data_IF_160118766711
#
_entry.id   IF_160118766711
#
_cell.length_a   1.000
_cell.length_b   1.000
_cell.length_c   1.000
_cell.angle_alpha   90.00
_cell.angle_beta   90.00
_cell.angle_gamma   90.00
#
_symmetry.space_group_name_H-M   'P 1'
#
loop_
_entity.id
_entity.type
_entity.pdbx_description
1 polymer ?
#
# COMPACT_ATOMS: atom_id res chain seq x y z
N UNK A 1 -6.13 23.42 -40.91
CA UNK A 1 -4.92 22.81 -41.74
C UNK A 1 -3.63 23.13 -41.29
N UNK A 2 -3.10 24.35 -42.05
CA UNK A 2 -1.57 24.84 -41.45
C UNK A 2 -1.26 25.13 -40.27
N UNK A 3 -1.73 25.75 -39.55
CA UNK A 3 -1.13 25.81 -38.00
C UNK A 3 -1.20 24.48 -37.02
N UNK A 4 -2.08 23.18 -37.82
CA UNK A 4 -2.13 22.03 -37.10
C UNK A 4 -0.32 21.45 -37.61
N UNK A 5 -0.44 21.61 -38.95
CA UNK A 5 0.50 21.04 -39.71
C UNK A 5 2.13 21.63 -39.06
N UNK A 6 1.87 22.42 -38.94
CA UNK A 6 2.94 23.59 -38.21
C UNK A 6 3.27 23.39 -36.91
N UNK A 7 2.19 22.75 -36.08
CA UNK A 7 1.98 22.78 -34.61
C UNK A 7 2.84 21.16 -34.37
N UNK A 8 2.42 20.29 -35.52
CA UNK A 8 3.00 18.72 -35.20
C UNK A 8 4.77 18.77 -36.16
N UNK A 9 4.41 19.84 -37.07
CA UNK A 9 6.33 19.57 -37.48
C UNK A 9 7.11 19.97 -35.99
N UNK A 10 6.43 20.96 -35.21
CA UNK A 10 7.22 21.55 -34.53
C UNK A 10 7.11 20.52 -33.61
N UNK A 11 6.69 19.61 -32.87
CA UNK A 11 7.29 18.74 -31.90
C UNK A 11 7.04 17.49 -32.00
N UNK A 12 7.92 16.89 -33.43
CA UNK A 12 8.04 15.89 -34.07
C UNK A 12 10.06 15.79 -33.81
N UNK A 13 10.24 16.58 -33.10
CA UNK A 13 11.94 16.63 -33.05
C UNK A 13 11.69 17.29 -31.37
N UNK A 14 13.14 16.66 -30.94
CA UNK A 14 13.77 16.81 -29.94
C UNK A 14 13.82 18.53 -29.66
N UNK A 15 13.12 18.67 -28.31
CA UNK A 15 13.55 19.95 -27.60
C UNK A 15 13.50 20.44 -26.04
N UNK A 16 14.70 21.75 -25.82
CA UNK A 16 14.71 21.30 -24.49
C UNK A 16 13.14 22.30 -24.10
N UNK A 17 12.69 23.20 -24.80
CA UNK A 17 11.43 24.09 -24.74
C UNK A 17 9.93 23.07 -24.63
N UNK A 18 9.80 23.40 -23.27
CA UNK A 18 8.13 22.89 -23.38
C UNK A 18 7.13 23.21 -24.98
N UNK A 19 6.50 22.65 -25.53
CA UNK A 19 5.70 23.05 -26.62
C UNK A 19 3.94 23.21 -26.33
N UNK A 20 4.02 24.24 -25.44
CA UNK A 20 2.91 24.42 -24.50
C UNK A 20 1.45 24.74 -25.89
N UNK A 21 1.81 25.60 -26.44
CA UNK A 21 1.28 26.49 -27.55
C UNK A 21 0.89 25.22 -28.75
N UNK A 22 1.62 24.63 -28.99
CA UNK A 22 1.68 23.42 -29.71
C UNK A 22 0.87 22.04 -29.63
N UNK A 23 0.73 22.20 -28.26
CA UNK A 23 -0.56 20.88 -27.94
C UNK A 23 -1.49 21.85 -27.91
N UNK A 24 -1.74 23.08 -27.24
CA UNK A 24 -3.22 23.74 -27.27
C UNK A 24 -3.84 23.70 -28.66
N UNK A 25 -2.96 23.88 -29.81
CA UNK A 25 -3.49 23.76 -31.26
C UNK A 25 -3.65 22.58 -31.68
N UNK A 26 -3.00 21.75 -30.84
CA UNK A 26 -2.99 20.16 -31.47
C UNK A 26 -4.47 19.62 -30.50
N UNK A 27 -4.85 19.76 -29.57
CA UNK A 27 -5.96 19.49 -28.53
C UNK A 27 -6.96 20.40 -29.31
N UNK A 28 -6.87 21.39 -29.70
CA UNK A 28 -8.40 22.31 -30.58
C UNK A 28 -9.02 21.88 -31.84
N UNK A 29 -7.80 21.01 -32.46
CA UNK A 29 -7.76 20.18 -33.68
C UNK A 29 -7.59 18.75 -33.67
N UNK A 30 -8.09 17.92 -32.46
CA UNK A 30 -8.02 16.45 -32.06
C UNK A 30 -8.00 15.61 -33.00
N UNK A 31 -9.41 15.28 -33.62
CA UNK A 31 -9.90 14.69 -35.02
C UNK A 31 -9.14 14.50 -35.99
N UNK A 32 -8.90 15.91 -36.67
CA UNK A 32 -7.22 15.78 -37.68
C UNK A 32 -5.74 15.67 -37.08
N UNK A 33 -5.84 15.48 -35.98
CA UNK A 33 -4.29 15.32 -35.47
C UNK A 33 -4.44 13.37 -35.31
N UNK A 34 -5.43 12.94 -34.87
CA UNK A 34 -5.59 11.52 -34.40
C UNK A 34 -4.98 10.45 -35.36
N UNK A 35 -5.14 10.99 -36.60
CA UNK A 35 -4.30 10.05 -38.04
C UNK A 35 -2.42 10.16 -37.77
N UNK A 36 -1.87 11.58 -37.62
CA UNK A 36 -0.74 11.50 -37.37
C UNK A 36 -0.23 11.29 -36.58
N UNK A 37 -0.63 11.38 -35.20
CA UNK A 37 -0.25 11.07 -33.58
C UNK A 37 -0.23 9.01 -33.60
N UNK A 38 -1.16 8.61 -34.01
CA UNK A 38 -1.28 7.19 -34.35
C UNK A 38 0.13 6.94 -35.44
N UNK A 39 0.20 7.44 -36.36
CA UNK A 39 1.23 6.93 -37.51
C UNK A 39 2.67 6.97 -36.64
N UNK A 40 2.88 7.71 -35.99
CA UNK A 40 3.98 8.20 -34.97
C UNK A 40 4.32 7.16 -33.99
N UNK A 41 3.53 6.52 -33.67
CA UNK A 41 3.62 5.33 -32.57
C UNK A 41 3.92 4.41 -33.42
N UNK A 42 3.52 4.03 -34.38
CA UNK A 42 3.18 3.18 -35.79
C UNK A 42 4.61 3.06 -36.05
N UNK A 43 5.04 4.44 -36.62
CA UNK A 43 6.62 4.31 -36.87
C UNK A 43 7.27 4.16 -35.98
N UNK A 44 7.19 4.35 -34.62
CA UNK A 44 8.20 4.18 -33.33
C UNK A 44 8.26 2.50 -32.74
N UNK A 45 6.97 1.80 -33.73
CA UNK A 45 6.79 0.31 -33.51
C UNK A 45 7.15 -0.30 -34.49
N UNK A 46 6.95 -0.03 -35.24
CA UNK A 46 7.84 -0.39 -36.47
C UNK A 46 9.59 -0.29 -36.99
N UNK A 47 9.86 0.94 -36.64
CA UNK A 47 11.53 0.95 -36.75
C UNK A 47 12.10 0.84 -34.97
N UNK A 48 11.79 0.68 -34.21
CA UNK A 48 11.93 0.20 -33.00
C UNK A 48 13.45 1.13 -31.91
N UNK A 49 14.93 0.39 -31.91
CA UNK A 49 15.83 0.83 -31.73
C UNK A 49 16.70 1.27 -32.52
N UNK A 50 15.93 1.63 -34.07
CA UNK A 50 16.67 2.57 -35.30
C UNK A 50 15.33 3.59 -35.79
N UNK A 51 14.83 3.92 -34.51
CA UNK A 51 13.87 5.42 -34.59
C UNK A 51 15.13 6.46 -34.42
N UNK A 52 15.20 7.60 -35.11
CA UNK A 52 15.63 8.93 -34.96
C UNK A 52 15.94 9.10 -33.51
N UNK A 53 17.05 9.25 -32.90
CA UNK A 53 17.45 9.59 -31.61
C UNK A 53 16.53 11.49 -31.08
N UNK A 54 16.23 12.13 -32.37
CA UNK A 54 16.16 13.30 -32.55
C UNK A 54 14.26 13.35 -32.58
N UNK A 55 13.87 12.14 -33.11
CA UNK A 55 12.37 11.96 -32.84
C UNK A 55 11.73 11.48 -31.54
N UNK A 56 11.00 12.96 -31.22
CA UNK A 56 9.95 12.56 -30.72
C UNK A 56 8.73 12.75 -30.95
N UNK A 57 7.78 12.67 -31.65
CA UNK A 57 6.79 12.57 -32.01
C UNK A 57 5.81 11.38 -31.08
N UNK A 58 6.43 10.31 -31.60
CA UNK A 58 5.72 9.59 -30.67
C UNK A 58 5.42 9.64 -29.41
N UNK A 59 7.07 9.89 -28.64
CA UNK A 59 6.29 9.79 -26.73
C UNK A 59 5.33 10.73 -26.93
N UNK A 60 4.87 12.37 -27.60
CA UNK A 60 4.00 12.87 -27.79
C UNK A 60 3.04 12.50 -27.83
N UNK A 61 2.49 11.73 -28.96
CA UNK A 61 1.25 11.33 -29.44
C UNK A 61 0.87 10.45 -27.98
N UNK A 62 1.34 9.43 -27.43
CA UNK A 62 1.24 8.59 -25.93
C UNK A 62 0.51 9.36 -25.27
N UNK A 63 0.44 10.25 -25.18
CA UNK A 63 0.16 11.18 -23.83
C UNK A 63 -1.06 12.04 -24.61
N UNK A 64 -1.09 12.58 -25.88
CA UNK A 64 -1.95 13.58 -26.40
C UNK A 64 -3.27 12.34 -26.98
N UNK A 65 -2.91 11.04 -27.34
CA UNK A 65 -3.54 10.31 -27.88
C UNK A 65 -4.69 9.76 -26.51
N UNK A 66 -4.07 9.32 -25.34
CA UNK A 66 -4.80 8.76 -23.79
C UNK A 66 -5.51 10.29 -23.59
N UNK A 67 -5.58 11.44 -23.60
CA UNK A 67 -6.17 12.78 -23.51
C UNK A 67 -7.30 13.06 -23.91
N UNK A 68 -7.02 12.39 -26.00
CA UNK A 68 -8.20 12.10 -26.96
C UNK A 68 -9.05 10.84 -26.10
N UNK A 69 -8.63 9.96 -25.19
CA UNK A 69 -9.19 8.88 -25.25
C UNK A 69 -9.37 7.88 -26.14
N UNK A 70 -8.55 7.74 -26.99
CA UNK A 70 -8.91 6.97 -28.80
C UNK A 70 -8.49 5.37 -28.28
N UNK A 71 -9.71 4.84 -28.32
CA UNK A 71 -9.75 3.76 -27.66
C UNK A 71 -9.38 2.85 -28.56
N UNK A 72 -9.78 2.69 -29.59
CA UNK A 72 -9.50 1.73 -31.20
C UNK A 72 -7.96 1.82 -31.06
N UNK A 73 -7.16 2.72 -30.80
CA UNK A 73 -5.99 2.49 -30.87
C UNK A 73 -5.03 1.62 -29.58
N UNK A 74 -6.07 1.04 -28.88
CA UNK A 74 -5.85 0.22 -28.06
C UNK A 74 -4.30 -0.59 -28.06
N UNK A 75 -5.09 -1.76 -29.00
CA UNK A 75 -3.95 -2.96 -29.34
C UNK A 75 -2.81 -2.78 -29.86
N UNK A 76 -2.68 -1.01 -30.41
CA UNK A 76 -1.21 -1.12 -30.82
C UNK A 76 -0.84 -0.09 -29.84
N UNK A 77 -1.43 0.70 -28.98
CA UNK A 77 -1.04 0.76 -27.64
C UNK A 77 0.08 -0.35 -26.88
N UNK A 78 -0.60 -1.16 -26.91
CA UNK A 78 -0.47 -2.71 -26.53
C UNK A 78 0.79 -3.45 -26.59
N UNK A 79 0.78 -3.06 -28.17
CA UNK A 79 2.16 -3.60 -28.97
C UNK A 79 3.01 -2.88 -28.96
N UNK A 80 3.38 -1.57 -28.96
CA UNK A 80 4.32 -1.11 -27.85
C UNK A 80 4.71 -1.48 -27.10
N UNK A 81 3.77 -1.50 -26.35
CA UNK A 81 3.84 -1.85 -24.56
C UNK A 81 5.03 -2.81 -24.45
N UNK A 82 4.37 -3.93 -25.13
CA UNK A 82 4.97 -5.78 -25.41
C UNK A 82 6.44 -5.41 -25.72
N UNK A 83 6.92 -4.44 -26.59
CA UNK A 83 8.83 -4.25 -27.24
C UNK A 83 9.49 -5.12 -26.26
N UNK A 84 10.39 -5.53 -26.87
CA UNK A 84 11.77 -5.94 -25.91
C UNK A 84 12.08 -4.50 -25.31
N UNK A 85 12.64 -5.30 -24.01
CA UNK A 85 13.20 -4.07 -22.35
C UNK A 85 13.84 -2.68 -23.21
N UNK A 86 15.00 -3.11 -23.99
CA UNK A 86 16.06 -2.23 -24.59
C UNK A 86 15.33 -1.25 -25.29
N UNK A 87 14.87 -1.70 -26.31
CA UNK A 87 13.58 -0.94 -27.55
C UNK A 87 12.47 -0.30 -26.70
N UNK A 88 12.12 -0.79 -26.22
CA UNK A 88 10.85 0.00 -24.87
C UNK A 88 11.59 1.19 -24.37
N UNK A 89 12.80 0.95 -23.59
CA UNK A 89 13.32 1.97 -22.99
C UNK A 89 13.90 3.09 -23.54
N UNK A 90 14.37 2.85 -24.54
CA UNK A 90 14.37 3.91 -25.45
C UNK A 90 13.66 4.64 -26.50
N UNK A 91 12.57 4.12 -26.51
CA UNK A 91 10.97 4.79 -27.14
C UNK A 91 10.74 5.25 -25.80
N UNK A 92 10.14 4.78 -24.62
CA UNK A 92 9.46 6.12 -23.61
C UNK A 92 10.56 6.07 -22.48
N UNK A 93 11.84 5.69 -22.18
CA UNK A 93 12.44 5.86 -20.94
C UNK A 93 11.17 5.68 -19.59
N UNK A 94 11.20 6.80 -18.74
CA UNK A 94 10.64 6.64 -17.41
C UNK A 94 8.78 6.65 -17.50
N UNK A 95 8.54 7.12 -18.70
CA UNK A 95 7.32 6.96 -18.81
C UNK A 95 6.55 5.58 -18.89
N UNK A 96 7.54 4.56 -18.93
CA UNK A 96 7.54 3.07 -18.77
C UNK A 96 6.68 3.13 -17.49
N UNK A 97 7.30 3.29 -16.60
CA UNK A 97 6.93 3.29 -14.82
C UNK A 97 6.18 4.74 -14.37
N UNK A 98 6.00 5.63 -15.10
CA UNK A 98 5.34 6.41 -14.46
C UNK A 98 3.92 6.56 -15.22
N UNK A 99 4.01 6.90 -16.53
CA UNK A 99 2.53 7.43 -17.12
C UNK A 99 2.11 6.21 -18.14
N UNK A 100 2.68 5.18 -18.38
CA UNK A 100 1.95 3.89 -19.34
C UNK A 100 0.62 3.16 -19.00
N UNK A 101 1.30 2.84 -17.14
CA UNK A 101 -0.61 2.60 -16.42
C UNK A 101 -1.71 3.28 -17.14
N UNK A 102 -1.57 4.38 -16.69
CA UNK A 102 -2.27 5.88 -16.98
C UNK A 102 -3.22 5.85 -18.48
N UNK A 103 -1.86 5.95 -19.25
CA UNK A 103 -1.65 6.21 -20.62
C UNK A 103 -3.09 4.65 -21.13
N UNK A 104 -2.66 3.50 -20.89
CA UNK A 104 -3.20 2.43 -21.11
C UNK A 104 -4.71 2.35 -20.58
N UNK A 105 -4.74 2.61 -19.46
CA UNK A 105 -6.22 2.71 -18.79
C UNK A 105 -6.65 3.69 -19.66
N UNK A 106 -6.98 5.05 -19.94
CA UNK A 106 -7.58 6.22 -20.66
C UNK A 106 -7.75 5.18 -22.20
N UNK A 107 -6.83 4.92 -22.62
CA UNK A 107 -7.21 4.07 -23.75
C UNK A 107 -7.81 2.80 -23.95
N UNK A 108 -8.18 2.57 -22.77
CA UNK A 108 -8.87 0.95 -22.65
C UNK A 108 -9.87 0.85 -23.66
N UNK A 109 -9.86 -0.32 -23.94
CA UNK A 109 -11.12 -0.25 -24.90
C UNK A 109 -12.07 -1.80 -25.01
N UNK A 110 -12.01 -2.17 -23.44
CA UNK A 110 -12.79 -3.46 -23.80
C UNK A 110 -12.17 -4.84 -23.64
N UNK A 111 -10.57 -4.60 -24.19
CA UNK A 111 -10.34 -6.08 -24.82
C UNK A 111 -9.54 -6.19 -23.43
N UNK A 112 -9.52 -6.62 -22.21
CA UNK A 112 -9.71 -7.33 -21.37
C UNK A 112 -7.88 -8.61 -21.32
N UNK A 113 -8.48 -9.16 -21.96
CA UNK A 113 -7.67 -10.37 -22.92
C UNK A 113 -6.34 -10.18 -23.01
N UNK A 114 -6.51 -9.13 -23.94
CA UNK A 114 -4.47 -8.41 -24.39
C UNK A 114 -4.35 -8.28 -22.79
N UNK A 115 -4.67 -7.71 -22.06
CA UNK A 115 -3.81 -7.47 -20.61
C UNK A 115 -3.25 -8.46 -20.14
N UNK A 116 -4.28 -9.24 -20.05
CA UNK A 116 -4.04 -10.82 -19.29
C UNK A 116 -3.05 -11.44 -19.87
N UNK A 117 -3.14 -11.96 -21.27
CA UNK A 117 -1.91 -12.11 -22.10
C UNK A 117 -0.92 -11.58 -21.84
N UNK A 118 -0.68 -10.22 -22.09
CA UNK A 118 0.69 -9.51 -21.78
C UNK A 118 1.16 -9.64 -20.38
N UNK A 119 0.37 -9.81 -19.27
CA UNK A 119 1.02 -10.23 -18.08
C UNK A 119 1.18 -11.81 -18.11
N UNK A 120 0.87 -13.03 -18.26
CA UNK A 120 1.59 -14.16 -18.53
C UNK A 120 2.44 -14.26 -19.87
N UNK A 121 2.93 -13.20 -20.24
CA UNK A 121 4.03 -13.59 -21.67
C UNK A 121 5.36 -13.07 -20.99
N UNK A 122 6.56 -14.21 -21.23
CA UNK A 122 7.56 -13.62 -20.86
C UNK A 122 8.32 -12.89 -21.43
N UNK A 123 8.08 -12.40 -22.54
CA UNK A 123 8.80 -11.36 -23.54
C UNK A 123 8.07 -10.26 -22.82
N UNK A 124 7.45 -9.76 -21.97
CA UNK A 124 7.24 -8.81 -21.81
C UNK A 124 7.70 -7.98 -20.29
N UNK A 125 8.35 -6.89 -20.60
CA UNK A 125 9.31 -6.60 -19.39
C UNK A 125 8.60 -6.28 -17.82
N UNK A 126 9.22 -6.58 -16.98
CA UNK A 126 8.12 -7.16 -15.52
C UNK A 126 7.38 -5.68 -14.99
N UNK A 127 8.43 -4.25 -15.57
CA UNK A 127 7.47 -3.00 -15.05
C UNK A 127 6.44 -2.72 -16.03
N UNK A 128 6.01 -3.22 -16.88
CA UNK A 128 4.75 -3.27 -18.01
C UNK A 128 3.85 -3.87 -17.13
N UNK A 129 4.35 -5.38 -16.93
CA UNK A 129 3.07 -6.41 -16.27
C UNK A 129 2.99 -5.62 -14.88
N UNK A 130 3.79 -4.76 -14.21
CA UNK A 130 3.08 -4.61 -12.92
C UNK A 130 2.01 -3.27 -13.22
N UNK A 131 2.65 -2.34 -14.10
CA UNK A 131 1.84 -1.32 -14.79
C UNK A 131 0.21 -1.89 -15.03
N UNK A 132 0.66 -3.09 -15.75
CA UNK A 132 -1.15 -4.17 -15.80
C UNK A 132 -1.72 -4.34 -15.35
N UNK A 133 -1.03 -4.98 -14.56
CA UNK A 133 -2.19 -5.16 -13.06
C UNK A 133 -2.37 -3.98 -12.17
N UNK A 134 -1.52 -2.57 -12.22
CA UNK A 134 -2.31 -1.17 -11.90
C UNK A 134 -3.67 -0.79 -12.56
N UNK A 135 -3.26 -1.45 -13.97
CA UNK A 135 -4.45 -0.65 -14.99
C UNK A 135 -5.78 -1.89 -14.35
N UNK A 136 -5.27 -3.56 -14.38
CA UNK A 136 -6.77 -4.14 -14.31
C UNK A 136 -6.98 -4.03 -12.82
N UNK A 137 -6.12 -3.24 -12.00
CA UNK A 137 -7.13 -3.23 -10.07
C UNK A 137 -7.38 -1.89 -10.64
N UNK A 138 -7.61 -0.90 -11.62
CA UNK A 138 -8.04 0.32 -11.57
C UNK A 138 -9.88 0.12 -12.10
N UNK A 139 -9.33 -1.02 -13.32
CA UNK A 139 -10.64 -1.25 -14.17
C UNK A 139 -11.69 -2.06 -13.18
N UNK A 140 -11.35 -2.69 -12.38
CA UNK A 140 -12.44 -3.63 -11.06
C UNK A 140 -12.91 -2.81 -10.57
N UNK A 141 -12.36 -1.39 -9.80
CA UNK A 141 -12.60 -0.33 -8.96
C UNK A 141 -13.69 0.69 -9.64
N UNK A 142 -13.72 0.51 -10.74
CA UNK A 142 -14.40 1.59 -11.75
C UNK A 142 -15.60 0.06 -12.60
N UNK A 143 -15.74 -0.79 -11.89
CA UNK A 143 -16.54 -1.82 -12.03
C UNK A 143 -16.36 -2.56 -13.38
N UNK A 144 -15.45 -3.24 -14.25
CA UNK A 144 -15.42 -3.03 -15.62
C UNK A 144 -15.59 -4.74 -15.38
N UNK A 145 -15.06 -5.37 -14.38
CA UNK A 145 -15.30 -6.78 -14.58
C UNK A 145 -15.54 -7.10 -12.87
N UNK A 146 -15.84 -8.33 -13.04
CA UNK A 146 -16.37 -9.26 -11.70
C UNK A 146 -15.23 -9.02 -10.49
N UNK A 147 -15.32 -9.17 -9.26
CA UNK A 147 -14.47 -9.75 -8.24
C UNK A 147 -14.13 -11.53 -8.14
N UNK A 148 -14.68 -12.05 -8.25
CA UNK A 148 -14.74 -13.28 -8.60
C UNK A 148 -13.70 -13.80 -9.76
N UNK A 149 -13.75 -13.08 -11.05
CA UNK A 149 -12.78 -13.12 -12.05
C UNK A 149 -11.68 -12.26 -11.74
N UNK A 150 -11.55 -11.38 -11.15
CA UNK A 150 -10.45 -11.18 -10.66
C UNK A 150 -9.70 -11.72 -9.44
N UNK A 151 -10.35 -12.14 -8.63
CA UNK A 151 -9.62 -13.33 -7.63
C UNK A 151 -8.74 -14.25 -8.20
N UNK A 152 -10.01 -15.28 -9.26
CA UNK A 152 -9.16 -16.20 -9.87
C UNK A 152 -7.70 -15.60 -10.43
N UNK A 153 -8.12 -14.76 -11.57
CA UNK A 153 -7.35 -14.20 -11.87
C UNK A 153 -5.73 -13.78 -11.11
N UNK A 154 -5.58 -13.57 -10.34
CA UNK A 154 -4.55 -12.99 -8.89
C UNK A 154 -4.32 -14.64 -8.61
N UNK A 155 -4.99 -15.35 -8.07
CA UNK A 155 -4.60 -17.14 -7.43
C UNK A 155 -4.16 -17.60 -8.61
N UNK A 156 -4.08 -17.34 -9.60
CA UNK A 156 -3.61 -17.86 -10.76
C UNK A 156 -1.93 -17.71 -10.94
N UNK A 157 -1.79 -16.47 -10.64
CA UNK A 157 0.12 -15.68 -10.29
C UNK A 157 0.59 -16.36 -9.49
N UNK A 158 -0.28 -15.95 -8.34
CA UNK A 158 0.21 -16.77 -6.88
C UNK A 158 0.48 -18.06 -6.96
N UNK A 159 0.12 -18.77 -7.74
CA UNK A 159 -0.35 -20.05 -7.46
C UNK A 159 0.37 -20.94 -8.70
N UNK A 160 0.35 -20.27 -9.73
CA UNK A 160 0.90 -20.45 -11.17
C UNK A 160 2.88 -20.56 -11.26
N UNK A 161 2.85 -20.48 -12.30
CA UNK A 161 4.50 -19.99 -12.58
C UNK A 161 4.67 -19.03 -12.48
N UNK A 162 5.70 -18.76 -11.95
CA UNK A 162 6.48 -17.32 -11.96
C UNK A 162 6.60 -16.29 -13.28
N UNK A 163 6.25 -15.30 -12.92
CA UNK A 163 5.64 -14.26 -14.63
C UNK A 163 6.77 -13.61 -14.24
N UNK A 164 7.48 -13.02 -13.19
CA UNK A 164 8.49 -11.98 -12.80
C UNK A 164 9.02 -12.04 -11.48
N UNK A 165 9.94 -11.01 -11.46
CA UNK A 165 11.03 -11.20 -10.47
C UNK A 165 10.05 -10.01 -9.70
N UNK A 166 9.96 -8.98 -9.84
CA UNK A 166 9.52 -7.74 -9.19
C UNK A 166 7.84 -7.36 -9.55
N UNK A 167 7.44 -8.50 -10.05
CA UNK A 167 5.76 -8.65 -9.78
C UNK A 167 4.99 -8.54 -8.47
N UNK A 168 5.18 -9.49 -7.76
CA UNK A 168 4.57 -9.94 -6.34
C UNK A 168 4.62 -8.62 -5.47
N UNK A 169 5.20 -7.78 -5.83
CA UNK A 169 4.87 -6.76 -4.91
C UNK A 169 3.65 -5.77 -5.16
N UNK A 170 3.65 -5.65 -6.47
CA UNK A 170 3.21 -4.81 -7.20
C UNK A 170 0.91 -6.09 -6.50
N UNK A 171 1.81 -7.03 -6.72
CA UNK A 171 0.15 -8.16 -6.88
C UNK A 171 -0.16 -8.01 -5.44
N UNK A 172 0.73 -7.62 -4.30
CA UNK A 172 -0.37 -7.81 -2.77
C UNK A 172 -0.87 -6.26 -3.04
N UNK A 173 0.03 -5.15 -3.65
CA UNK A 173 -0.47 -3.87 -3.29
C UNK A 173 -1.56 -4.25 -4.40
N UNK A 174 -2.31 -4.39 -5.21
CA UNK A 174 -3.79 -4.30 -5.76
C UNK A 174 -4.38 -5.26 -4.84
N UNK A 175 -4.03 -6.35 -4.35
CA UNK A 175 -4.38 -7.27 -3.50
C UNK A 175 -5.13 -6.43 -2.44
N UNK A 176 -4.47 -5.58 -1.47
CA UNK A 176 -4.81 -4.65 -0.61
C UNK A 176 -5.60 -3.63 -0.69
N UNK A 177 -5.46 -2.99 -2.26
CA UNK A 177 -6.02 -1.92 -2.05
C UNK A 177 -7.33 -2.12 -3.17
N UNK A 178 -8.04 -3.30 -3.46
CA UNK A 178 -8.56 -3.61 -4.02
C UNK A 178 -10.13 -4.16 -2.86
N UNK A 179 -9.33 -4.13 -1.60
CA UNK A 179 -9.92 -4.56 -0.16
C UNK A 179 -10.57 -5.99 -0.58
N UNK A 180 -9.13 -6.92 -1.12
CA UNK A 180 -9.36 -7.98 -1.15
C UNK A 180 -9.19 -8.87 -0.16
N UNK A 181 -9.96 -9.53 1.39
CA UNK A 181 -9.83 -9.76 2.30
C UNK A 181 -9.67 -11.39 2.15
N UNK A 182 -10.75 -11.98 1.79
CA UNK A 182 -10.96 -13.16 1.55
C UNK A 182 -9.20 -13.90 0.66
N UNK A 183 -8.36 -12.57 0.35
CA UNK A 183 -7.27 -13.20 -0.02
C UNK A 183 -5.49 -12.74 0.69
N UNK A 184 -6.20 -12.40 1.88
CA UNK A 184 -5.11 -12.76 2.92
C UNK A 184 -4.08 -13.89 2.97
N UNK A 185 -4.93 -15.08 2.60
CA UNK A 185 -3.72 -16.30 2.43
C UNK A 185 -2.40 -16.12 1.44
N UNK A 186 -3.12 -15.64 0.56
CA UNK A 186 -2.55 -15.15 -0.87
C UNK A 186 -1.33 -14.69 -0.42
N UNK A 187 -1.42 -13.46 0.09
CA UNK A 187 -0.56 -12.48 0.75
C UNK A 187 0.32 -13.00 1.76
N UNK A 188 0.02 -13.37 2.75
CA UNK A 188 0.67 -14.73 3.35
C UNK A 188 1.73 -14.90 2.86
N UNK A 189 1.43 -16.36 1.61
CA UNK A 189 2.53 -17.21 0.95
C UNK A 189 3.23 -16.40 0.75
N UNK A 190 2.78 -15.30 -0.32
CA UNK A 190 3.83 -14.27 -0.87
C UNK A 190 4.85 -14.06 -0.27
N UNK A 191 4.74 -13.93 1.07
CA UNK A 191 5.47 -13.43 1.87
C UNK A 191 6.61 -14.78 2.50
N UNK A 192 5.87 -15.84 2.61
CA UNK A 192 6.41 -17.32 3.50
C UNK A 192 7.44 -17.90 2.39
N UNK A 193 7.16 -17.66 1.14
CA UNK A 193 7.45 -17.65 -0.24
C UNK A 193 8.88 -16.68 -0.49
N UNK A 194 8.83 -15.94 0.60
CA UNK A 194 10.00 -14.38 -0.27
C UNK A 194 10.24 -13.92 -1.30
N UNK A 195 8.77 -13.74 -1.33
CA UNK A 195 8.44 -13.28 -2.95
C UNK A 195 8.21 -11.88 -2.94
N UNK A 196 8.22 -11.22 -1.63
CA UNK A 196 8.28 -9.92 -1.87
C UNK A 196 9.25 -9.24 -1.05
N UNK A 197 9.34 -8.14 -1.69
CA UNK A 197 10.37 -7.38 -1.33
C UNK A 197 9.96 -6.19 0.03
N UNK A 198 10.17 -6.76 1.53
CA UNK A 198 9.81 -6.00 2.67
C UNK A 198 10.50 -4.52 2.87
N UNK A 199 11.13 -4.20 1.74
CA UNK A 199 11.97 -2.58 2.14
C UNK A 199 10.92 -1.80 0.81
N UNK A 200 10.37 -2.36 -0.05
CA UNK A 200 9.32 -1.63 -1.00
C UNK A 200 8.10 -1.29 -0.85
N UNK A 201 7.55 -2.56 0.18
CA UNK A 201 5.57 -2.37 0.61
C UNK A 201 5.48 -2.97 2.01
N UNK A 202 6.50 -2.96 2.67
CA UNK A 202 6.90 -3.17 4.12
C UNK A 202 6.25 -4.41 4.62
N UNK A 203 6.15 -4.40 5.77
CA UNK A 203 5.73 -6.10 6.53
C UNK A 203 4.42 -6.45 5.96
N UNK A 204 4.00 -7.49 6.59
CA UNK A 204 2.29 -8.68 6.20
C UNK A 204 1.59 -7.58 6.89
N UNK A 205 1.73 -7.10 8.40
CA UNK A 205 1.28 -6.00 9.07
C UNK A 205 0.62 -5.02 8.47
N UNK A 206 1.62 -4.49 7.94
CA UNK A 206 1.70 -2.61 7.14
C UNK A 206 0.55 -3.30 6.03
N UNK A 207 0.43 -3.92 5.00
CA UNK A 207 -0.27 -4.79 3.71
C UNK A 207 -1.45 -4.91 4.88
N UNK A 208 -1.91 -5.68 5.99
CA UNK A 208 -3.12 -5.82 6.54
C UNK A 208 -3.46 -4.12 6.42
N UNK A 209 -3.17 -2.91 7.32
CA UNK A 209 -3.29 -1.79 7.46
C UNK A 209 -3.95 -1.69 6.23
N UNK A 210 -3.23 -1.68 5.18
CA UNK A 210 -3.35 -0.67 4.00
C UNK A 210 -4.38 -1.56 3.08
N UNK A 211 -5.03 -2.62 3.49
CA UNK A 211 -6.10 -3.68 3.21
C UNK A 211 -7.78 -2.75 3.94
N UNK A 212 -7.49 -2.31 4.95
CA UNK A 212 -8.68 -1.73 5.07
C UNK A 212 -8.43 -0.50 5.83
N UNK A 213 -7.42 0.55 4.49
CA UNK A 213 -7.31 2.06 4.69
C UNK A 213 -8.24 2.52 3.61
N UNK A 214 -9.14 3.12 3.61
CA UNK A 214 -10.28 3.61 2.49
C UNK A 214 -9.28 5.34 2.41
N UNK A 215 -8.35 5.91 1.77
CA UNK A 215 -8.32 7.51 1.63
C UNK A 215 -8.84 7.67 0.57
N UNK A 216 -9.78 8.83 1.02
CA UNK A 216 -10.44 9.73 0.45
C UNK A 216 -9.61 10.71 -0.77
N UNK A 217 -9.48 10.52 -1.69
CA UNK A 217 -9.19 12.24 -2.77
C UNK A 217 -7.77 11.47 -3.25
N UNK A 218 -7.38 10.23 -2.89
CA UNK A 218 -6.17 9.30 -3.76
C UNK A 218 -6.53 8.71 -4.86
N UNK A 219 -5.47 8.89 -5.78
CA UNK A 219 -5.99 8.08 -7.06
C UNK A 219 -5.24 6.42 -6.26
N UNK A 220 -5.98 5.48 -6.58
CA UNK A 220 -5.60 4.00 -6.20
C UNK A 220 -4.36 3.39 -6.98
N UNK A 221 -4.62 3.35 -8.26
CA UNK A 221 -3.45 2.99 -9.29
C UNK A 221 -3.51 3.87 -10.19
N UNK A 222 -4.63 4.47 -10.98
CA UNK A 222 -4.51 4.94 -12.54
C UNK A 222 -5.16 5.97 -12.43
N UNK A 223 -5.10 7.20 -13.11
CA UNK A 223 -5.15 8.72 -13.16
C UNK A 223 -6.78 8.82 -14.40
N UNK A 224 -8.11 8.90 -13.99
CA UNK A 224 -9.36 8.73 -14.73
C UNK A 224 -8.98 9.54 -15.69
N UNK A 225 -8.27 11.07 -16.33
CA UNK A 225 -8.00 11.71 -16.87
C UNK A 225 -6.52 11.76 -17.32
N UNK A 226 -6.07 12.29 -18.38
CA UNK A 226 -4.54 12.58 -18.47
C UNK A 226 -4.97 13.87 -19.20
N UNK A 227 -4.01 15.25 -18.59
CA UNK A 227 -3.55 16.30 -19.10
C UNK A 227 -2.09 16.36 -19.94
N UNK A 228 -1.99 15.97 -21.02
CA UNK A 228 -1.06 15.65 -21.92
C UNK A 228 0.56 16.64 -21.40
N UNK A 229 -0.08 18.07 -21.49
CA UNK A 229 0.97 19.07 -21.54
C UNK A 229 1.00 19.43 -19.88
N UNK A 230 0.26 19.28 -18.79
CA UNK A 230 -0.06 19.45 -17.25
C UNK A 230 1.17 17.98 -16.62
N UNK A 231 0.82 17.10 -17.41
CA UNK A 231 1.75 15.90 -17.37
C UNK A 231 3.15 16.10 -17.42
N UNK A 232 3.29 16.74 -18.60
CA UNK A 232 5.02 16.52 -19.14
C UNK A 232 5.56 17.67 -19.21
N UNK A 233 4.97 19.23 -18.83
CA UNK A 233 5.49 20.20 -18.56
C UNK A 233 6.61 20.20 -17.47
N UNK A 234 6.65 19.29 -16.46
CA UNK A 234 7.29 18.79 -14.82
C UNK A 234 8.62 18.06 -15.38
N UNK A 235 9.15 17.62 -16.70
CA UNK A 235 9.46 16.76 -16.96
C UNK A 235 10.93 16.73 -17.28
N UNK A 236 12.35 16.24 -16.74
CA UNK A 236 13.42 16.66 -16.99
C UNK A 236 13.90 17.11 -18.27
N UNK A 237 13.41 16.17 -19.09
CA UNK A 237 13.96 17.41 -20.94
C UNK A 237 13.68 18.48 -21.14
N UNK A 238 12.80 19.17 -20.47
CA UNK A 238 12.55 20.68 -20.75
C UNK A 238 13.63 21.11 -19.43
N UNK A 239 14.21 22.44 -19.75
CA UNK A 239 14.36 23.79 -19.17
C UNK A 239 13.79 24.03 -18.24
N UNK A 240 12.61 24.45 -18.66
CA UNK A 240 11.14 24.92 -17.38
C UNK A 240 11.10 24.12 -16.49
N UNK A 241 11.33 22.88 -16.41
CA UNK A 241 11.17 22.23 -15.29
C UNK A 241 12.02 22.16 -13.99
N UNK A 242 13.01 22.74 -14.33
CA UNK A 242 13.80 23.81 -13.66
C UNK A 242 13.48 25.06 -13.04
N UNK A 243 12.29 25.24 -12.68
CA UNK A 243 12.28 25.93 -11.80
C UNK A 243 13.42 25.81 -10.39
N UNK A 244 13.89 26.44 -10.34
CA UNK A 244 15.40 26.85 -9.25
C UNK A 244 14.51 25.89 -7.92
N UNK A 245 14.29 24.75 -7.60
CA UNK A 245 14.48 25.19 -6.10
C UNK A 245 15.05 25.86 -5.36
N UNK A 246 14.42 27.01 -4.44
CA UNK A 246 15.78 28.14 -4.00
C UNK A 246 15.53 27.21 -2.92
N UNK A 247 16.96 27.12 -2.81
CA UNK A 247 17.77 25.63 -1.86
C UNK A 247 17.25 26.50 -0.51
N UNK A 248 17.54 27.70 -0.35
CA UNK A 248 17.48 28.41 1.25
C UNK A 248 16.07 28.25 1.61
N UNK A 249 15.04 28.49 0.85
CA UNK A 249 13.42 28.60 0.79
C UNK A 249 13.12 27.11 1.50
N UNK A 250 13.79 25.58 0.52
CA UNK A 250 13.70 24.43 0.90
C UNK A 250 13.99 24.01 2.29
N UNK A 251 15.66 24.70 2.39
CA UNK A 251 15.76 24.30 3.70
C UNK A 251 15.06 24.99 5.13
N UNK A 252 14.71 25.96 4.69
CA UNK A 252 14.02 27.04 5.67
C UNK A 252 12.45 25.96 6.09
N UNK A 253 11.78 25.10 4.80
CA UNK A 253 10.89 25.01 4.70
C UNK A 253 10.88 23.55 5.60
N UNK A 254 11.79 22.87 5.07
CA UNK A 254 12.25 21.52 5.86
C UNK A 254 12.72 21.87 7.35
N UNK A 255 13.37 22.56 7.91
CA UNK A 255 13.86 23.31 8.90
C UNK A 255 12.99 23.34 10.17
N UNK A 256 11.41 24.31 9.11
CA UNK A 256 9.83 24.31 9.88
C UNK A 256 9.24 23.18 10.29
N UNK A 257 9.06 22.59 9.04
CA UNK A 257 9.10 20.85 9.22
C UNK A 257 9.15 20.27 9.98
N UNK A 258 10.47 20.10 10.20
CA UNK A 258 11.31 19.07 11.78
C UNK A 258 10.74 20.09 13.16
N UNK A 259 11.21 20.89 12.99
CA UNK A 259 10.33 21.63 14.08
C UNK A 259 9.02 21.60 14.34
N UNK A 260 7.46 21.19 13.38
CA UNK A 260 6.24 21.13 13.83
C UNK A 260 6.55 19.68 14.29
N UNK A 261 7.44 18.55 13.37
CA UNK A 261 6.74 17.31 13.83
C UNK A 261 7.64 16.72 15.57
N UNK A 262 8.96 17.84 15.89
CA UNK A 262 9.84 17.67 16.88
C UNK A 262 8.41 18.39 18.05
N UNK A 263 7.44 18.94 17.67
CA UNK A 263 7.31 20.02 18.63
C UNK A 263 5.12 19.01 18.55
N UNK A 264 4.96 18.30 17.56
CA UNK A 264 3.36 17.53 18.05
C UNK A 264 3.93 16.58 18.70
N UNK A 265 5.32 16.00 18.55
CA UNK A 265 5.74 14.40 19.27
C UNK A 265 6.14 14.65 20.73
N UNK A 266 6.96 16.16 21.19
CA UNK A 266 7.34 16.73 22.47
C UNK A 266 6.25 17.33 22.96
N UNK A 267 4.87 17.39 22.39
CA UNK A 267 3.69 18.44 23.16
C UNK A 267 3.27 17.21 24.56
N UNK A 268 3.88 17.28 25.20
CA UNK A 268 3.07 16.78 27.07
C UNK A 268 2.26 17.63 27.01
N UNK A 269 0.54 16.76 26.50
CA UNK A 269 -0.28 16.90 26.75
C UNK A 269 -0.45 17.28 28.36
N UNK A 270 -1.15 18.33 28.53
CA UNK A 270 -1.60 19.36 30.27
C UNK A 270 -1.86 17.69 30.95
N UNK A 271 -1.12 16.85 31.56
CA UNK A 271 -1.72 16.22 32.68
C UNK A 271 -2.55 16.67 33.95
N UNK A 272 -4.06 17.07 33.32
CA UNK A 272 -5.01 17.56 34.27
C UNK A 272 -4.76 17.06 35.37
N UNK A 273 -4.09 17.60 36.30
CA UNK A 273 -4.03 16.97 37.94
C UNK A 273 -5.29 16.57 38.57
N UNK A 274 -5.73 15.68 38.47
CA UNK A 274 -6.93 15.61 38.92
C UNK A 274 -6.70 15.41 40.32
N UNK A 275 -7.09 16.20 41.29
CA UNK A 275 -7.29 16.24 42.95
C UNK A 275 -8.09 15.24 43.40
N UNK A 276 -7.12 14.50 44.11
CA UNK A 276 -7.49 13.34 45.25
C UNK A 276 -9.24 13.22 45.19
N UNK A 277 -9.82 14.32 45.97
CA UNK A 277 -11.15 14.36 46.02
C UNK A 277 -12.11 15.12 45.06
N UNK A 278 -11.48 15.75 43.92
CA UNK A 278 -12.31 15.92 42.69
C UNK A 278 -13.34 14.57 42.00
N UNK A 279 -14.38 15.17 41.52
CA UNK A 279 -15.03 14.34 40.77
C UNK A 279 -14.30 13.21 39.73
N UNK A 280 -14.83 11.79 39.74
CA UNK A 280 -13.65 11.37 39.19
C UNK A 280 -14.14 11.40 37.57
N UNK A 281 -12.84 11.39 36.75
CA UNK A 281 -13.35 11.60 35.17
C UNK A 281 -14.45 10.33 34.60
N UNK A 282 -14.43 8.99 34.59
CA UNK A 282 -14.87 8.05 34.18
C UNK A 282 -16.49 8.43 34.46
N UNK A 283 -17.15 9.14 35.02
CA UNK A 283 -18.86 9.78 35.33
C UNK A 283 -19.12 8.85 36.30
N UNK A 284 -18.36 8.18 36.95
CA UNK A 284 -19.07 7.64 38.49
C UNK A 284 -20.08 8.37 39.21
N UNK A 285 -19.51 9.76 39.46
CA UNK A 285 -20.18 10.56 40.66
C UNK A 285 -19.30 10.56 41.65
N UNK A 286 -18.49 9.70 41.68
CA UNK A 286 -17.73 9.39 43.06
C UNK A 286 -16.14 10.11 42.89
N UNK A 287 -15.34 10.24 44.17
CA UNK A 287 -14.06 11.33 44.33
C UNK A 287 -13.25 10.15 43.68
N UNK A 288 -11.94 10.93 43.09
CA UNK A 288 -11.13 10.10 42.39
C UNK A 288 -10.94 9.39 42.80
N UNK A 289 -10.39 9.62 44.18
CA UNK A 289 -9.81 8.48 45.53
C UNK A 289 -10.34 7.12 46.05
N UNK A 290 -11.65 7.11 45.52
CA UNK A 290 -12.78 6.63 45.86
C UNK A 290 -13.33 5.83 44.49
N UNK A 291 -12.45 6.12 43.61
CA UNK A 291 -12.83 5.24 42.25
C UNK A 291 -11.13 4.75 41.56
N UNK A 292 -11.44 5.68 40.41
CA UNK A 292 -9.76 5.33 39.41
C UNK A 292 -8.54 5.32 40.18
N UNK A 293 -8.57 5.96 41.06
CA UNK A 293 -7.19 5.92 42.44
C UNK A 293 -6.58 4.39 42.59
N UNK A 294 -8.11 3.85 42.95
CA UNK A 294 -7.34 2.66 43.70
C UNK A 294 -8.08 1.32 43.49
N UNK A 295 -8.78 1.83 41.97
CA UNK A 295 -8.93 0.41 41.11
C UNK A 295 -7.59 0.04 40.82
N UNK A 296 -7.67 -1.09 40.73
CA UNK A 296 -6.32 -2.07 39.87
C UNK A 296 -6.15 -1.84 38.38
N UNK A 297 -5.51 -0.99 38.01
CA UNK A 297 -5.12 -0.43 36.67
C UNK A 297 -4.97 -1.62 35.97
N UNK A 298 -5.47 -1.36 34.66
CA UNK A 298 -5.81 -2.31 33.61
C UNK A 298 -3.96 -2.63 33.55
N UNK A 299 -3.64 -3.96 32.76
CA UNK A 299 -2.09 -4.17 32.72
C UNK A 299 -1.88 -3.17 31.73
N UNK A 300 -2.41 -3.15 30.67
CA UNK A 300 -2.11 -1.66 29.46
C UNK A 300 -1.97 -0.40 30.20
N UNK A 301 -2.33 -0.23 31.52
CA UNK A 301 -2.18 1.24 31.82
C UNK A 301 -0.69 1.23 32.43
N UNK A 302 -0.39 -0.16 32.52
CA UNK A 302 1.26 -0.28 32.87
C UNK A 302 2.03 -0.21 31.95
N UNK A 303 1.68 -0.31 30.70
CA UNK A 303 2.73 -0.16 29.48
C UNK A 303 2.98 1.46 29.53
N UNK A 304 1.84 1.91 29.33
CA UNK A 304 1.74 3.18 28.74
C UNK A 304 0.52 3.95 28.82
N UNK A 305 -0.01 5.26 28.42
CA UNK A 305 -1.23 5.97 28.83
C UNK A 305 -2.17 5.67 27.76
N UNK A 306 -3.63 5.92 28.40
CA UNK A 306 -4.98 5.77 27.65
C UNK A 306 -4.43 6.90 26.07
N UNK A 307 -3.85 7.67 25.95
CA UNK A 307 -3.65 9.11 25.00
C UNK A 307 -2.00 8.43 24.11
N UNK A 308 -1.26 7.61 24.29
CA UNK A 308 -0.14 7.07 23.93
C UNK A 308 -0.44 5.97 22.69
N UNK A 309 -1.82 5.10 23.70
CA UNK A 309 -2.07 4.16 22.91
C UNK A 309 -3.17 4.53 22.09
N UNK A 310 -3.47 5.20 21.95
CA UNK A 310 -4.72 6.31 21.35
C UNK A 310 -3.60 6.16 19.69
N UNK A 311 -2.20 6.98 20.36
CA UNK A 311 -1.93 7.40 19.23
C UNK A 311 -1.21 6.54 18.22
N UNK A 312 -0.84 5.11 18.96
CA UNK A 312 -0.38 3.90 18.38
C UNK A 312 -1.18 3.23 17.55
N UNK A 313 -2.06 3.31 17.82
CA UNK A 313 -3.64 3.28 17.29
C UNK A 313 -4.14 3.71 16.33
N UNK A 314 -3.36 4.93 15.89
CA UNK A 314 -3.84 5.68 15.15
C UNK A 314 -4.50 4.87 13.31
N UNK A 315 -3.28 3.84 13.44
CA UNK A 315 -3.42 3.48 11.99
C UNK A 315 -3.77 2.21 11.78
N UNK A 316 -4.29 1.41 12.97
CA UNK A 316 -4.94 0.46 12.86
C UNK A 316 -6.30 0.27 12.85
N UNK A 317 -6.61 -0.96 12.06
CA UNK A 317 -8.06 -0.68 11.03
C UNK A 317 -8.82 -0.21 11.58
N UNK A 318 -9.93 0.89 11.26
CA UNK A 318 -10.53 1.22 12.12
C UNK A 318 -12.00 0.70 12.33
N UNK A 319 -12.20 1.39 13.78
CA UNK A 319 -14.03 0.12 13.78
C UNK A 319 -15.18 1.02 12.95
N UNK A 320 -15.63 -0.13 12.77
CA UNK A 320 -17.45 -0.08 11.79
C UNK A 320 -17.89 1.19 12.57
N UNK A 321 -17.94 2.08 11.81
CA UNK A 321 -19.31 3.64 11.87
C UNK A 321 -19.78 3.63 11.19
N UNK A 322 -21.52 3.56 12.23
CA UNK A 322 -22.40 3.15 10.89
C UNK A 322 -22.69 3.98 9.87
N UNK A 323 -23.36 3.86 9.03
CA UNK A 323 -23.47 4.75 7.96
C UNK A 323 -22.35 4.67 6.26
N UNK A 324 -21.33 3.92 6.45
CA UNK A 324 -20.67 3.27 4.80
C UNK A 324 -20.70 2.32 4.54
N UNK A 325 -22.34 1.96 3.70
CA UNK A 325 -22.51 0.46 3.37
C UNK A 325 -21.47 -0.32 2.45
N UNK A 326 -20.01 0.74 1.72
CA UNK A 326 -19.44 -0.12 1.21
C UNK A 326 -18.00 -0.26 1.41
N UNK A 327 -17.61 0.12 2.51
CA UNK A 327 -16.13 -0.32 3.34
C UNK A 327 -16.47 -1.91 4.21
N UNK A 328 -15.00 -2.55 3.30
CA UNK A 328 -15.08 -3.38 4.40
C UNK A 328 -14.14 -3.41 6.04
N UNK A 329 -14.88 -4.00 7.12
CA UNK A 329 -13.71 -3.88 8.29
C UNK A 329 -13.68 -4.82 8.93
N UNK A 330 -12.70 -4.91 9.90
CA UNK A 330 -12.33 -6.42 10.45
C UNK A 330 -13.63 -6.88 11.11
N UNK A 331 -14.61 -6.13 11.93
CA UNK A 331 -15.81 -6.79 12.20
C UNK A 331 -16.51 -7.48 11.25
N UNK A 332 -16.33 -7.77 9.82
CA UNK A 332 -17.02 -7.89 8.92
C UNK A 332 -16.44 -9.51 9.42
N UNK A 333 -15.55 -10.09 9.61
CA UNK A 333 -14.07 -10.77 9.21
C UNK A 333 -14.04 -12.48 10.61
N UNK A 334 -13.87 -11.19 11.30
CA UNK A 334 -13.02 -11.33 12.79
C UNK A 334 -14.21 -11.13 14.21
N UNK A 335 -13.93 -11.97 14.86
CA UNK A 335 -14.68 -12.25 16.27
C UNK A 335 -13.86 -11.01 16.95
N UNK A 336 -14.85 -10.34 18.12
CA UNK A 336 -14.73 -9.11 18.97
C UNK A 336 -13.41 -10.18 19.79
N UNK A 337 -13.30 -11.21 20.19
CA UNK A 337 -11.83 -11.67 20.97
C UNK A 337 -10.83 -11.60 20.13
N UNK A 338 -11.12 -11.98 18.79
CA UNK A 338 -9.78 -12.13 17.89
C UNK A 338 -9.27 -10.45 18.24
N UNK A 339 -10.16 -9.59 17.42
CA UNK A 339 -10.00 -8.43 17.19
C UNK A 339 -8.86 -7.46 18.46
N UNK A 340 -9.65 -8.40 20.17
CA UNK A 340 -9.01 -7.94 21.14
C UNK A 340 -7.75 -7.69 21.07
N UNK A 341 -7.36 -9.47 21.03
CA UNK A 341 -5.81 -9.63 20.80
C UNK A 341 -5.62 -9.25 20.02
N UNK A 342 -5.34 -9.02 18.79
CA UNK A 342 -5.02 -8.41 17.92
C UNK A 342 -4.64 -7.20 17.91
N UNK A 343 -5.43 -6.58 18.75
CA UNK A 343 -4.72 -4.86 19.01
C UNK A 343 -3.44 -4.69 19.96
N UNK A 344 -3.89 -6.29 20.95
CA UNK A 344 -2.75 -5.79 21.82
C UNK A 344 -1.76 -6.21 21.37
N UNK A 345 -1.38 -6.90 20.19
CA UNK A 345 -0.65 -7.52 19.57
C UNK A 345 0.07 -6.39 18.84
N UNK A 346 -0.54 -5.74 18.33
CA UNK A 346 -0.44 -4.37 17.89
C UNK A 346 0.21 -3.47 18.30
N UNK A 347 -0.20 -3.16 19.62
CA UNK A 347 0.64 -2.12 20.63
C UNK A 347 2.10 -2.48 20.77
N UNK A 348 1.80 -4.01 21.18
CA UNK A 348 3.17 -4.23 21.55
C UNK A 348 4.36 -4.76 20.13
N UNK A 349 3.78 -4.99 19.05
CA UNK A 349 4.66 -5.74 18.02
C UNK A 349 5.07 -4.88 16.47
N UNK A 350 3.71 -3.93 16.35
CA UNK A 350 3.52 -2.66 15.17
C UNK A 350 4.76 -1.90 15.08
N UNK A 351 5.82 -1.48 14.13
CA UNK A 351 6.67 -0.70 14.00
C UNK A 351 6.54 0.89 14.38
N UNK A 352 7.26 1.25 15.50
CA UNK A 352 6.63 2.57 15.93
C UNK A 352 7.89 3.41 15.22
N UNK A 353 6.89 4.41 14.83
CA UNK A 353 7.54 5.55 13.45
C UNK A 353 7.99 6.71 14.30
N UNK A 354 9.35 6.52 15.32
CA UNK A 354 9.86 7.77 15.89
C UNK A 354 10.83 8.36 15.26
N UNK A 355 11.19 9.71 15.55
CA UNK A 355 11.97 10.81 14.82
C UNK A 355 13.48 9.61 14.98
N UNK A 356 14.30 9.62 14.06
CA UNK A 356 15.12 9.00 14.32
C UNK A 356 16.77 9.65 15.30
N UNK A 357 16.36 10.66 15.39
CA UNK A 357 17.20 11.38 16.51
C UNK A 357 16.40 10.72 18.01
N UNK A 358 15.29 10.63 18.24
CA UNK A 358 14.87 9.51 19.71
C UNK A 358 15.27 8.10 19.46
N UNK A 359 15.85 7.75 20.23
CA UNK A 359 16.29 6.29 20.66
C UNK A 359 15.41 5.72 21.75
N UNK A 360 14.23 4.88 21.76
CA UNK A 360 13.68 4.35 22.51
C UNK A 360 14.46 3.46 23.35
N UNK A 361 14.80 3.35 24.67
CA UNK A 361 15.74 2.66 25.49
C UNK A 361 15.12 1.12 25.36
N UNK A 362 15.95 -0.32 24.98
CA UNK A 362 15.71 -1.51 25.00
C UNK A 362 14.60 -1.98 25.88
N UNK A 363 15.28 -1.83 27.07
CA UNK A 363 14.42 -2.16 28.23
C UNK A 363 12.88 -1.70 28.11
N UNK A 364 12.59 -0.24 27.85
CA UNK A 364 11.30 0.23 27.92
C UNK A 364 10.28 -0.24 26.50
N UNK A 365 10.98 -0.81 25.58
CA UNK A 365 10.27 -1.27 24.59
C UNK A 365 9.97 -2.89 24.85
N UNK A 366 10.84 -3.82 25.35
CA UNK A 366 10.61 -4.41 26.10
C UNK A 366 9.72 -5.05 27.30
N UNK A 367 9.80 -4.13 28.22
CA UNK A 367 9.15 -4.10 29.08
C UNK A 367 7.37 -3.79 28.73
N UNK A 368 7.32 -2.39 27.44
CA UNK A 368 6.20 -2.86 27.11
C UNK A 368 5.51 -3.91 26.34
N UNK A 369 6.31 -4.43 25.52
CA UNK A 369 6.04 -5.59 24.16
C UNK A 369 5.62 -6.72 25.79
N UNK A 370 6.19 -7.00 26.71
CA UNK A 370 6.17 -8.73 27.98
C UNK A 370 4.63 -7.96 28.34
N UNK A 371 4.15 -6.58 28.72
CA UNK A 371 3.04 -5.93 29.29
C UNK A 371 1.82 -6.58 28.34
N UNK A 372 1.95 -6.01 27.22
CA UNK A 372 0.90 -6.29 25.79
C UNK A 372 1.02 -7.45 25.77
N UNK A 373 2.05 -8.07 25.45
CA UNK A 373 1.89 -9.84 24.91
C UNK A 373 1.31 -10.65 26.09
N UNK A 374 2.01 -10.55 27.20
CA UNK A 374 0.94 -10.78 28.55
C UNK A 374 -0.24 -10.70 28.61
N UNK A 375 -0.91 -9.72 28.50
CA UNK A 375 -2.29 -9.57 27.93
C UNK A 375 -2.64 -9.98 26.85
N UNK A 376 -2.45 -10.58 25.93
CA UNK A 376 -2.98 -11.00 24.72
C UNK A 376 -2.87 -12.33 24.72
N UNK A 377 -1.87 -12.94 25.56
CA UNK A 377 -1.64 -14.39 26.20
C UNK A 377 -2.52 -14.58 26.99
N UNK A 378 -2.91 -13.82 27.93
CA UNK A 378 -4.65 -14.31 28.80
C UNK A 378 -6.28 -14.48 28.02
N UNK A 379 -6.17 -13.41 27.17
CA UNK A 379 -6.87 -13.84 26.13
C UNK A 379 -7.18 -14.96 24.88
N UNK A 380 -5.75 -14.99 24.61
CA UNK A 380 -5.21 -16.22 23.49
C UNK A 380 -6.08 -17.58 24.41
N UNK A 381 -5.19 -17.81 25.60
CA UNK A 381 -5.48 -19.04 26.23
C UNK A 381 -7.11 -19.66 26.35
N UNK A 382 -8.09 -18.09 26.69
CA UNK A 382 -9.32 -18.29 27.17
C UNK A 382 -10.25 -18.48 26.26
N UNK A 383 -9.77 -18.05 24.39
CA UNK A 383 -9.98 -18.16 23.49
C UNK A 383 -10.22 -19.45 22.68
N UNK A 384 -8.82 -20.09 22.48
CA UNK A 384 -8.34 -21.44 22.43
C UNK A 384 -9.05 -22.53 23.20
N UNK A 385 -9.44 -22.48 24.32
CA UNK A 385 -9.83 -23.33 25.25
C UNK A 385 -11.24 -23.25 24.68
N UNK A 386 -12.12 -22.15 25.22
CA UNK A 386 -13.50 -22.08 24.31
C UNK A 386 -13.57 -22.53 23.30
N UNK A 387 -12.99 -22.19 21.96
CA UNK A 387 -13.33 -22.87 20.76
C UNK A 387 -12.14 -24.40 20.83
N UNK A 388 -11.51 -24.77 21.15
CA UNK A 388 -11.10 -26.02 21.12
C UNK A 388 -10.26 -25.91 20.25
N UNK A 389 -9.70 -25.01 20.08
CA UNK A 389 -8.01 -24.68 18.94
C UNK A 389 -7.38 -25.24 19.98
N UNK A 390 -6.58 -26.45 19.09
CA UNK A 390 -5.44 -27.26 19.76
C UNK A 390 -4.16 -27.35 18.42
N UNK A 391 -4.35 -26.02 17.53
CA UNK A 391 -2.77 -25.90 16.68
C UNK A 391 -2.76 -24.57 16.04
N UNK A 392 -1.39 -24.14 15.80
CA UNK A 392 -0.84 -22.61 15.45
C UNK A 392 -1.95 -22.69 14.37
N UNK A 393 -1.82 -23.62 13.36
CA UNK A 393 -2.22 -23.18 12.01
C UNK A 393 -4.07 -23.34 11.63
N UNK A 394 -4.78 -23.93 13.31
CA UNK A 394 -5.98 -23.55 12.91
C UNK A 394 -6.33 -22.44 14.30
N UNK A 395 -5.54 -21.84 14.76
CA UNK A 395 -5.72 -20.49 15.19
C UNK A 395 -5.41 -19.16 14.21
N UNK A 396 -4.15 -19.26 13.35
CA UNK A 396 -3.76 -18.38 12.32
C UNK A 396 -4.77 -18.60 10.99
N UNK A 397 -5.51 -19.64 10.74
CA UNK A 397 -6.57 -19.80 9.58
C UNK A 397 -7.75 -18.85 10.44
N UNK A 398 -8.14 -18.98 11.68
CA UNK A 398 -9.68 -18.43 12.08
C UNK A 398 -9.59 -16.77 12.86
N UNK A 399 -8.25 -16.94 13.68
CA UNK A 399 -8.00 -15.84 14.90
C UNK A 399 -7.57 -14.72 14.33
N UNK A 400 -5.96 -14.75 14.02
CA UNK A 400 -4.90 -14.24 13.24
C UNK A 400 -5.39 -13.04 12.48
N UNK A 401 -4.85 -11.82 12.62
CA UNK A 401 -5.18 -11.08 11.85
C UNK A 401 -3.81 -10.08 11.44
N UNK A 402 -3.12 -9.65 12.48
CA UNK A 402 -1.72 -9.12 11.70
C UNK A 402 -0.23 -9.94 11.89
N UNK A 403 -0.57 -10.82 13.52
CA UNK A 403 0.69 -11.42 13.65
C UNK A 403 0.53 -13.11 13.68
N UNK A 404 1.35 -13.76 12.95
CA UNK A 404 1.39 -14.87 13.58
C UNK A 404 1.23 -15.38 14.96
N UNK A 405 0.49 -16.34 15.25
CA UNK A 405 0.55 -17.00 16.82
C UNK A 405 1.84 -17.82 17.18
N UNK A 406 2.54 -18.30 16.51
CA UNK A 406 3.76 -19.12 17.12
C UNK A 406 4.85 -17.92 17.02
N UNK A 407 5.02 -16.84 15.99
CA UNK A 407 6.10 -15.67 16.08
C UNK A 407 6.27 -15.36 17.54
N UNK A 408 4.62 -14.54 17.49
CA UNK A 408 4.79 -13.49 18.78
C UNK A 408 4.50 -14.05 20.18
N UNK A 409 4.16 -15.72 20.23
CA UNK A 409 4.30 -16.43 21.51
C UNK A 409 5.86 -16.73 21.59
N UNK A 410 6.73 -16.72 20.29
CA UNK A 410 8.15 -16.68 20.73
C UNK A 410 8.67 -15.65 21.35
N UNK A 411 8.53 -14.71 20.82
CA UNK A 411 8.96 -13.22 21.23
C UNK A 411 8.65 -13.28 23.00
N UNK A 412 7.06 -13.63 23.15
CA UNK A 412 6.88 -13.28 24.56
C UNK A 412 7.56 -14.48 25.55
N UNK A 413 8.20 -15.49 24.86
CA UNK A 413 9.17 -16.19 25.84
C UNK A 413 10.30 -15.95 26.10
N UNK A 414 10.76 -15.40 24.69
CA UNK A 414 12.04 -14.83 25.09
C UNK A 414 12.13 -13.55 26.09
N UNK A 415 10.96 -13.01 26.68
CA UNK A 415 10.85 -11.55 26.96
C UNK A 415 10.57 -11.95 28.66
N UNK A 416 9.89 -13.38 29.01
CA UNK A 416 9.53 -13.61 30.15
C UNK A 416 11.07 -14.82 30.92
N UNK A 417 11.55 -14.98 29.89
CA UNK A 417 12.66 -15.89 30.26
C UNK A 417 13.82 -14.89 31.13
N UNK A 418 13.81 -13.26 30.75
CA UNK A 418 14.21 -12.40 31.16
C UNK A 418 13.73 -11.77 32.60
N UNK A 419 12.19 -11.59 32.53
CA UNK A 419 11.70 -11.38 34.14
C UNK A 419 9.94 -11.70 33.58
N UNK A 420 9.74 -12.54 34.83
CA UNK A 420 8.51 -13.17 34.55
C UNK A 420 7.66 -12.39 35.87
N UNK A 421 7.10 -11.34 35.52
CA UNK A 421 6.13 -10.82 36.79
C UNK A 421 5.67 -11.96 37.49
N UNK A 422 4.46 -12.36 36.66
CA UNK A 422 3.49 -13.08 36.68
C UNK A 422 3.66 -14.34 37.12
N UNK A 423 4.61 -15.49 36.99
CA UNK A 423 4.93 -16.40 37.12
C UNK A 423 4.29 -17.15 35.87
N UNK A 424 3.97 -16.59 34.32
CA UNK A 424 3.27 -17.69 33.26
C UNK A 424 4.34 -18.11 32.38
N UNK A 425 5.56 -18.26 32.30
CA UNK A 425 6.07 -19.04 31.41
C UNK A 425 6.08 -20.13 31.39
N UNK A 426 5.81 -21.16 32.34
CA UNK A 426 5.51 -22.58 32.16
C UNK A 426 4.24 -22.61 31.74
N UNK A 427 3.69 -22.06 31.87
CA UNK A 427 2.08 -21.97 30.76
C UNK A 427 2.52 -21.69 29.31
N UNK A 428 2.84 -20.53 29.01
CA UNK A 428 3.42 -20.22 27.94
C UNK A 428 3.69 -21.35 26.93
N UNK A 429 4.88 -21.87 27.55
CA UNK A 429 5.64 -23.13 27.26
C UNK A 429 5.01 -24.21 27.10
N UNK A 430 3.82 -24.60 27.90
CA UNK A 430 2.92 -25.19 28.31
C UNK A 430 2.08 -25.43 26.89
N UNK A 431 1.51 -24.70 26.73
CA UNK A 431 0.64 -24.09 25.65
C UNK A 431 1.26 -24.43 24.00
N UNK A 432 2.21 -23.41 23.81
CA UNK A 432 3.16 -23.57 22.89
C UNK A 432 3.74 -24.99 22.30
N UNK A 433 4.24 -25.60 23.34
CA UNK A 433 4.53 -26.74 23.32
C UNK A 433 3.13 -28.33 22.84
N UNK A 434 1.90 -28.03 23.24
CA UNK A 434 0.80 -28.77 22.40
C UNK A 434 0.60 -28.70 21.48
N UNK A 435 0.41 -27.10 20.93
CA UNK A 435 0.20 -26.19 19.52
C UNK A 435 1.51 -27.14 18.62
N UNK A 436 2.60 -26.90 18.84
CA UNK A 436 3.65 -27.21 18.32
C UNK A 436 3.57 -28.80 17.87
N UNK A 437 2.91 -29.43 19.14
CA UNK A 437 3.23 -31.33 18.49
C UNK A 437 1.70 -31.48 17.57
N UNK A 438 0.88 -30.83 18.23
CA UNK A 438 -0.43 -30.92 17.12
C UNK A 438 -0.37 -31.00 15.47
N UNK A 439 0.34 -30.16 15.35
CA UNK A 439 1.07 -29.28 14.25
C UNK A 439 1.88 -30.80 13.22
N UNK A 440 2.42 -31.49 13.82
CA UNK A 440 3.15 -32.35 13.51
C UNK A 440 2.66 -33.75 13.79
N UNK A 441 1.52 -34.18 14.35
CA UNK A 441 0.68 -35.06 14.06
C UNK A 441 -0.48 -35.40 13.17
N UNK A 442 -0.28 -33.92 12.68
CA UNK A 442 -1.54 -33.67 11.36
C UNK A 442 -0.86 -34.00 9.89
N UNK A 443 0.51 -33.90 9.65
CA UNK A 443 1.19 -34.15 8.70
C UNK A 443 1.81 -35.41 8.68
#
# INVERSE_FOLDING_TARGET
>A
MEALQNALEAITWRSTKFPGEEFKVICANKTEAIPCLRSAIEKAVAEGANLDENYQLHFYAMYLLAEFQDREFFPKMMELASLPEKTLDYLMGDAMTESLPHILYNMYNGEIQLIKEAIYSPEVYDFVKSGLLRVMGQLYLDGQFGKEEWQEFLRGIVYGETIGDYMYNTLADVICKCHFVEMLPEIRRLYEDDRIDRKAIGGYDENVDEMFTYREGRERFCRQTINAAETLRGWAMFEDSAKEIDDEKWAQNFSRMLKEFDREYTKAEPKRKIGRNDPCPCGSGKKYKQCCLNKPKNPEDLAESEQERAKWLKDYPPAKKGGEDDRVYLEDYYSRESMEIDRLLYLALAHRAIPIWRREEKTVTERRQRIYLTAAFEKFRALTEKENIRSFQEYDKTCSIHYYCEDWLEILQELLQKEDEKGILEDVRGIYGKMKQAAQAAL
#
